data_IF_731835207189
#
_entry.id   IF_731835207189
#
_cell.length_a   1.000
_cell.length_b   1.000
_cell.length_c   1.000
_cell.angle_alpha   90.00
_cell.angle_beta   90.00
_cell.angle_gamma   90.00
#
_symmetry.space_group_name_H-M   'P 1'
#
loop_
_entity.id
_entity.type
_entity.pdbx_description
1 polymer ?
#
# COMPACT_ATOMS: atom_id res chain seq x y z
N UNK A 1 18.20 -28.53 -0.79
CA UNK A 1 17.32 -27.67 0.17
C UNK A 1 17.05 -26.07 -0.03
N UNK A 2 15.77 -26.10 -1.21
CA UNK A 2 15.33 -25.20 -1.46
C UNK A 2 14.72 -24.51 -0.39
N UNK A 3 14.74 -23.18 0.10
CA UNK A 3 14.41 -22.62 1.28
C UNK A 3 13.11 -21.80 0.38
N UNK A 4 12.20 -21.62 1.10
CA UNK A 4 11.29 -21.05 0.49
C UNK A 4 11.11 -19.66 0.36
N UNK A 5 10.50 -19.16 -0.73
CA UNK A 5 11.12 -17.58 -0.92
C UNK A 5 9.86 -17.47 -0.76
N UNK A 6 9.26 -16.82 0.56
CA UNK A 6 8.37 -16.00 0.58
C UNK A 6 9.35 -15.16 1.74
N UNK A 7 9.06 -13.67 0.21
CA UNK A 7 10.01 -12.56 0.58
C UNK A 7 10.91 -12.69 1.96
N UNK A 8 12.22 -12.39 1.88
CA UNK A 8 12.76 -12.43 3.06
C UNK A 8 12.76 -11.05 3.35
N UNK A 9 12.58 -10.17 2.57
CA UNK A 9 12.33 -8.46 2.84
C UNK A 9 12.55 -8.17 4.39
N UNK A 10 11.74 -9.04 5.14
CA UNK A 10 10.65 -8.63 6.30
C UNK A 10 12.00 -9.28 7.36
N UNK A 11 12.16 -10.07 7.53
CA UNK A 11 12.55 -11.04 8.87
C UNK A 11 14.59 -10.67 8.95
N UNK A 12 14.98 -9.84 8.23
CA UNK A 12 16.66 -9.98 8.31
C UNK A 12 17.32 -8.35 8.80
N UNK A 13 16.07 -7.72 7.76
CA UNK A 13 16.45 -5.90 8.36
C UNK A 13 16.43 -5.36 9.94
N UNK A 14 15.67 -6.13 10.87
CA UNK A 14 15.61 -4.98 12.43
C UNK A 14 16.47 -5.81 13.05
N UNK A 15 16.92 -6.85 13.12
CA UNK A 15 18.22 -7.04 13.86
C UNK A 15 19.12 -6.42 13.61
N UNK A 16 19.99 -6.07 12.41
CA UNK A 16 21.30 -6.51 11.64
C UNK A 16 21.27 -4.64 12.01
N UNK A 17 19.77 -4.08 11.71
CA UNK A 17 20.08 -2.35 12.17
C UNK A 17 20.19 -1.67 13.15
N UNK A 18 19.75 -2.71 13.89
CA UNK A 18 20.12 -1.97 16.07
C UNK A 18 22.07 -2.12 16.07
N UNK A 19 22.54 -2.85 15.58
CA UNK A 19 23.92 -3.48 15.57
C UNK A 19 24.87 -2.24 14.61
N UNK A 20 24.04 -2.10 13.61
CA UNK A 20 24.65 -1.25 12.58
C UNK A 20 24.82 0.40 12.71
N UNK A 21 23.52 0.70 13.41
CA UNK A 21 23.54 2.12 13.96
C UNK A 21 24.36 2.24 14.59
N UNK A 22 24.82 1.21 16.22
CA UNK A 22 25.82 1.43 16.78
C UNK A 22 27.17 1.43 16.39
N UNK A 23 27.82 0.95 15.27
CA UNK A 23 29.10 1.01 14.60
C UNK A 23 29.06 2.19 13.79
N UNK A 24 28.12 2.54 13.12
CA UNK A 24 27.87 4.03 12.37
C UNK A 24 28.49 5.21 13.14
N UNK A 25 27.84 5.37 14.05
CA UNK A 25 27.58 6.08 14.92
C UNK A 25 29.00 6.41 15.96
N UNK A 26 29.62 4.90 15.91
CA UNK A 26 30.89 5.39 16.50
C UNK A 26 32.55 5.47 15.47
N UNK A 27 32.17 5.24 14.21
CA UNK A 27 33.36 5.23 13.03
C UNK A 27 32.91 6.80 12.43
N UNK A 28 32.14 7.33 12.34
CA UNK A 28 31.97 8.17 11.10
C UNK A 28 32.17 9.60 12.18
N UNK A 29 32.23 9.68 13.27
CA UNK A 29 32.78 10.95 14.64
C UNK A 29 34.36 11.61 14.04
N UNK A 30 34.68 10.59 13.03
CA UNK A 30 36.50 10.98 12.80
C UNK A 30 36.64 10.99 11.51
N UNK A 31 35.35 11.33 10.60
CA UNK A 31 35.54 11.86 9.09
C UNK A 31 35.10 12.95 9.07
N UNK A 32 35.09 14.29 10.17
CA UNK A 32 34.71 15.21 9.91
C UNK A 32 36.15 15.91 9.91
N UNK A 33 36.94 16.05 9.27
CA UNK A 33 37.75 17.46 9.09
C UNK A 33 37.52 18.54 9.13
N UNK A 34 38.38 19.47 9.76
CA UNK A 34 37.94 20.78 10.18
C UNK A 34 37.79 21.71 8.78
N UNK A 35 36.80 21.14 8.17
CA UNK A 35 35.84 22.50 6.95
C UNK A 35 34.59 21.76 6.76
N UNK A 36 33.79 22.39 7.79
CA UNK A 36 32.49 22.43 7.50
C UNK A 36 32.07 23.59 6.08
N UNK A 37 31.89 22.71 5.18
CA UNK A 37 31.67 23.72 4.05
C UNK A 37 29.71 23.67 5.02
N UNK A 38 29.40 25.52 4.99
CA UNK A 38 28.41 25.34 5.15
C UNK A 38 27.20 24.66 4.71
N UNK A 39 26.19 24.10 5.27
CA UNK A 39 24.76 23.22 4.31
C UNK A 39 23.90 24.10 3.59
N UNK A 40 24.33 25.60 3.45
CA UNK A 40 23.43 26.33 2.92
C UNK A 40 24.47 26.61 0.93
N UNK A 41 25.55 26.66 1.49
CA UNK A 41 26.94 26.43 0.16
C UNK A 41 26.65 25.24 -0.18
N UNK A 42 26.49 24.29 0.50
CA UNK A 42 26.55 22.84 -0.12
C UNK A 42 25.12 22.64 -0.92
N UNK A 43 24.37 22.79 -0.64
CA UNK A 43 22.35 22.99 -1.23
C UNK A 43 22.69 23.89 -2.56
N UNK A 44 23.52 24.70 -2.54
CA UNK A 44 23.56 25.48 -3.85
C UNK A 44 24.19 24.92 -4.90
N UNK A 45 25.07 23.79 -4.51
CA UNK A 45 25.44 22.57 -5.38
C UNK A 45 24.92 21.81 -6.09
N UNK A 46 23.66 21.96 -5.19
CA UNK A 46 22.42 20.52 -5.98
C UNK A 46 21.54 21.05 -6.48
N UNK A 47 20.76 20.31 -7.90
CA UNK A 47 19.58 20.41 -8.34
C UNK A 47 18.40 19.21 -8.27
N UNK A 48 17.83 19.97 -7.95
CA UNK A 48 16.44 18.79 -7.78
C UNK A 48 15.82 19.43 -9.37
N UNK A 49 15.35 17.61 -10.35
CA UNK A 49 15.07 17.59 -11.11
C UNK A 49 14.49 16.61 -11.70
N UNK A 50 14.04 16.22 -12.78
CA UNK A 50 12.68 14.77 -13.30
C UNK A 50 14.26 13.89 -13.35
N UNK A 51 13.94 12.77 -13.12
CA UNK A 51 15.09 11.75 -13.70
C UNK A 51 14.26 11.35 -14.92
N UNK A 52 15.28 11.31 -15.94
CA UNK A 52 14.91 11.21 -17.10
C UNK A 52 15.04 9.34 -17.06
N UNK A 53 14.91 9.07 -18.74
CA UNK A 53 15.29 7.82 -18.93
C UNK A 53 16.83 7.67 -19.18
N UNK A 54 17.16 8.29 -19.52
CA UNK A 54 18.97 8.85 -19.47
C UNK A 54 19.91 8.27 -18.58
N UNK A 55 19.06 8.84 -16.85
CA UNK A 55 19.81 8.26 -15.39
C UNK A 55 18.61 6.71 -15.08
N UNK A 56 18.10 6.07 -15.99
CA UNK A 56 17.87 4.63 -15.23
C UNK A 56 18.96 4.23 -14.64
N UNK A 57 20.43 3.79 -15.07
CA UNK A 57 21.43 3.06 -14.50
C UNK A 57 21.70 3.55 -12.94
N UNK A 58 21.43 5.24 -12.72
CA UNK A 58 21.90 6.20 -11.68
C UNK A 58 20.67 5.78 -10.88
N UNK A 59 19.06 5.24 -11.42
CA UNK A 59 18.23 4.86 -10.91
C UNK A 59 18.35 3.46 -9.97
N UNK A 60 17.85 2.71 -10.74
CA UNK A 60 18.86 1.30 -10.05
C UNK A 60 19.96 1.64 -9.16
N UNK A 61 20.93 1.67 -9.72
CA UNK A 61 22.14 1.78 -8.69
C UNK A 61 21.60 2.43 -7.02
N UNK A 62 21.39 3.39 -7.39
CA UNK A 62 20.78 4.38 -5.66
C UNK A 62 19.36 3.05 -5.29
N UNK A 63 18.58 2.53 -6.05
CA UNK A 63 17.70 1.34 -5.56
C UNK A 63 18.41 0.32 -5.46
N UNK A 64 19.33 -0.36 -5.75
CA UNK A 64 19.93 -1.13 -5.09
C UNK A 64 20.79 -1.38 -3.74
N UNK A 65 21.46 0.32 -3.69
CA UNK A 65 22.13 0.40 -2.75
C UNK A 65 21.15 0.26 -1.72
N UNK A 66 20.30 1.29 -1.82
CA UNK A 66 19.43 1.66 -0.45
C UNK A 66 18.84 0.35 -0.01
N UNK A 67 17.91 -0.72 -0.86
CA UNK A 67 17.52 -1.79 -0.59
C UNK A 67 18.64 -2.80 -0.70
N UNK A 68 19.85 -2.46 -0.46
CA UNK A 68 20.46 -3.96 -0.41
C UNK A 68 20.39 -5.09 -1.20
N UNK A 69 19.64 -4.96 -2.65
CA UNK A 69 19.74 -5.89 -3.42
C UNK A 69 20.87 -6.54 -3.72
N UNK A 70 21.27 -7.92 -4.28
CA UNK A 70 22.32 -8.82 -4.17
C UNK A 70 22.60 -9.16 -6.00
N UNK A 71 23.54 -9.61 -6.26
CA UNK A 71 23.39 -10.63 -7.69
C UNK A 71 22.57 -11.88 -7.58
N UNK A 72 22.54 -12.58 -5.96
CA UNK A 72 21.58 -13.62 -5.95
C UNK A 72 20.00 -13.67 -5.69
N UNK A 73 19.93 -11.82 -5.37
CA UNK A 73 18.24 -11.50 -4.83
C UNK A 73 18.08 -11.31 -6.72
N UNK A 74 19.00 -10.68 -7.43
CA UNK A 74 18.44 -10.67 -8.69
C UNK A 74 18.15 -12.33 -9.92
N UNK A 75 19.21 -13.16 -9.59
CA UNK A 75 18.89 -14.40 -10.29
C UNK A 75 17.83 -15.12 -9.53
N UNK A 76 17.85 -15.00 -8.14
CA UNK A 76 16.17 -15.70 -7.52
C UNK A 76 15.18 -15.07 -7.68
N UNK A 77 15.14 -13.94 -8.05
CA UNK A 77 13.86 -13.50 -8.97
C UNK A 77 13.79 -13.76 -10.19
N UNK A 78 14.38 -14.71 -11.13
CA UNK A 78 14.02 -15.04 -12.20
C UNK A 78 15.15 -14.12 -13.21
N UNK A 79 15.37 -13.22 -13.09
CA UNK A 79 16.57 -12.11 -13.95
C UNK A 79 17.54 -12.85 -14.42
N UNK A 80 18.07 -12.75 -15.57
CA UNK A 80 19.12 -13.34 -16.14
C UNK A 80 20.43 -12.91 -16.05
N UNK A 81 20.71 -11.57 -15.43
CA UNK A 81 21.58 -10.83 -15.39
C UNK A 81 20.67 -9.40 -14.56
N UNK A 82 21.76 -8.75 -14.33
CA UNK A 82 21.88 -7.42 -13.65
C UNK A 82 21.11 -6.27 -14.65
N UNK A 83 21.85 -6.28 -15.76
CA UNK A 83 21.19 -5.71 -17.16
C UNK A 83 19.70 -5.49 -16.95
N UNK A 84 19.38 -7.36 -17.00
CA UNK A 84 17.49 -7.46 -17.46
C UNK A 84 17.02 -7.43 -16.72
N UNK A 85 17.15 -6.99 -15.41
CA UNK A 85 16.79 -6.23 -14.44
C UNK A 85 16.46 -4.94 -14.46
N UNK A 86 17.53 -4.29 -14.57
CA UNK A 86 17.57 -2.99 -14.84
C UNK A 86 16.63 -2.51 -15.66
N UNK A 87 16.61 -3.35 -17.03
CA UNK A 87 15.86 -3.31 -17.64
C UNK A 87 14.29 -3.01 -17.87
N UNK A 88 14.03 -3.87 -16.81
CA UNK A 88 12.64 -4.27 -16.28
C UNK A 88 12.50 -3.35 -15.55
N UNK A 89 12.98 -2.17 -15.34
CA UNK A 89 12.10 -0.75 -14.66
C UNK A 89 12.09 0.73 -15.42
N UNK A 90 12.35 0.08 -16.86
CA UNK A 90 12.12 1.44 -17.43
C UNK A 90 10.73 1.65 -17.99
N UNK A 91 9.84 1.06 -17.55
CA UNK A 91 8.51 1.35 -17.56
C UNK A 91 8.03 2.22 -16.53
N UNK A 92 8.68 2.24 -15.34
CA UNK A 92 8.76 2.95 -14.77
C UNK A 92 9.09 4.41 -14.36
N UNK A 93 10.34 4.74 -15.57
CA UNK A 93 10.41 5.91 -15.72
C UNK A 93 9.40 6.28 -16.82
N UNK A 94 9.26 5.63 -17.85
CA UNK A 94 8.36 6.22 -18.85
C UNK A 94 6.53 6.57 -18.69
N UNK A 95 6.45 5.92 -17.56
CA UNK A 95 5.05 5.82 -16.98
C UNK A 95 4.74 6.55 -15.58
N UNK A 96 5.95 6.88 -14.75
CA UNK A 96 5.86 7.80 -13.50
C UNK A 96 6.50 8.85 -13.46
N UNK A 97 6.02 9.67 -12.45
CA UNK A 97 6.99 10.77 -12.34
C UNK A 97 7.99 9.96 -11.22
N UNK A 98 9.16 10.80 -11.63
CA UNK A 98 10.38 10.51 -10.82
C UNK A 98 11.50 11.75 -10.82
N UNK A 99 11.75 12.07 -9.14
CA UNK A 99 12.40 13.27 -9.29
C UNK A 99 13.72 13.03 -8.06
N UNK A 100 14.71 13.80 -8.42
CA UNK A 100 16.01 13.25 -7.93
C UNK A 100 16.56 14.95 -7.82
N UNK A 101 17.62 14.71 -6.56
CA UNK A 101 18.41 15.73 -6.23
C UNK A 101 19.66 15.16 -7.10
N UNK A 102 20.42 16.15 -7.70
CA UNK A 102 22.00 15.67 -8.39
C UNK A 102 22.93 16.82 -7.81
N UNK A 103 24.10 16.09 -7.87
CA UNK A 103 24.84 17.11 -7.35
C UNK A 103 25.73 16.28 -8.83
N UNK A 104 26.31 17.85 -9.32
CA UNK A 104 26.40 18.14 -11.17
C UNK A 104 25.88 17.32 -11.64
N UNK A 105 26.48 15.57 -11.94
CA UNK A 105 25.56 14.72 -12.99
C UNK A 105 25.22 13.54 -12.21
N UNK A 106 25.62 13.85 -10.89
CA UNK A 106 25.42 12.32 -10.22
C UNK A 106 24.17 12.47 -9.25
N UNK A 107 22.79 11.37 -9.44
CA UNK A 107 21.48 11.14 -8.70
C UNK A 107 21.81 10.62 -7.62
N UNK A 108 21.73 11.73 -6.62
CA UNK A 108 22.02 11.43 -4.71
C UNK A 108 20.70 11.21 -4.20
N UNK A 109 19.68 11.63 -4.43
CA UNK A 109 18.74 11.31 -3.70
C UNK A 109 16.97 11.22 -4.91
N UNK A 110 16.29 10.43 -4.76
CA UNK A 110 15.09 10.10 -5.61
C UNK A 110 14.05 9.42 -4.98
N UNK A 111 12.49 9.90 -5.44
CA UNK A 111 11.38 9.79 -5.28
C UNK A 111 10.70 9.20 -6.41
N UNK A 112 9.80 8.19 -6.53
CA UNK A 112 8.78 7.85 -8.03
C UNK A 112 7.55 8.24 -7.45
N UNK A 113 6.35 8.71 -8.41
CA UNK A 113 4.96 8.41 -7.68
C UNK A 113 4.19 7.99 -9.30
N UNK A 114 3.89 6.78 -8.70
CA UNK A 114 3.17 5.95 -9.72
C UNK A 114 1.72 6.42 -10.16
N UNK A 115 1.17 6.53 -11.43
CA UNK A 115 -0.02 6.84 -11.49
C UNK A 115 -0.64 5.60 -11.77
N UNK A 116 -1.51 5.69 -10.30
CA UNK A 116 -2.95 4.69 -10.13
C UNK A 116 -4.39 5.05 -9.91
N UNK A 117 -5.35 4.61 -10.09
CA UNK A 117 -6.13 4.28 -9.67
C UNK A 117 -6.80 3.61 -8.16
N UNK A 118 -7.40 3.82 -7.63
CA UNK A 118 -8.14 3.34 -6.08
C UNK A 118 -9.69 3.33 -5.60
N UNK A 119 -10.38 2.56 -5.51
CA UNK A 119 -11.90 2.38 -4.87
C UNK A 119 -11.40 3.02 -3.56
N UNK A 120 -12.25 4.25 -3.38
CA UNK A 120 -12.71 4.51 -1.99
C UNK A 120 -14.15 4.55 -1.46
N UNK A 121 -14.54 3.56 -1.23
CA UNK A 121 -16.14 3.44 -0.60
C UNK A 121 -17.02 3.70 -2.17
N UNK A 122 -16.79 3.49 -2.92
CA UNK A 122 -17.49 3.15 -4.23
C UNK A 122 -17.10 4.34 -5.28
N UNK A 123 -16.60 5.05 -5.00
CA UNK A 123 -15.60 6.04 -5.90
C UNK A 123 -14.67 5.95 -6.06
N UNK A 124 -14.02 6.30 -7.24
CA UNK A 124 -12.60 5.91 -8.21
C UNK A 124 -11.93 7.46 -7.22
N UNK A 125 -10.94 7.00 -7.41
CA UNK A 125 -9.62 8.27 -7.51
C UNK A 125 -8.33 8.09 -7.98
N UNK A 126 -8.02 8.69 -8.29
CA UNK A 126 -6.57 8.87 -8.74
C UNK A 126 -5.64 9.11 -7.86
N UNK A 127 -4.59 8.14 -7.65
CA UNK A 127 -3.84 7.91 -6.45
C UNK A 127 -2.36 7.65 -7.25
N UNK A 128 -1.37 8.62 -6.45
CA UNK A 128 -0.22 8.59 -6.24
C UNK A 128 0.43 7.65 -5.40
N UNK A 129 1.22 6.49 -6.12
CA UNK A 129 1.79 4.86 -5.29
C UNK A 129 3.31 6.04 -5.44
N UNK A 130 3.72 6.41 -3.93
CA UNK A 130 4.92 6.76 -3.60
C UNK A 130 5.86 5.59 -3.41
N UNK A 131 6.86 5.70 -4.39
CA UNK A 131 7.90 4.08 -4.28
C UNK A 131 9.26 4.69 -4.64
N UNK A 132 10.40 4.11 -4.27
CA UNK A 132 11.64 4.07 -5.10
C UNK A 132 12.48 5.05 -4.07
N UNK A 133 12.16 5.46 -2.72
CA UNK A 133 12.12 6.10 -2.03
C UNK A 133 14.06 6.12 -1.89
N UNK A 134 15.09 6.91 -1.75
CA UNK A 134 15.80 6.61 -1.77
C UNK A 134 17.36 7.50 -1.58
N UNK A 135 18.47 7.83 -0.77
CA UNK A 135 19.39 8.87 -0.92
C UNK A 135 20.91 8.04 0.05
N UNK A 136 21.53 8.34 -0.92
CA UNK A 136 22.83 7.85 -0.54
C UNK A 136 23.43 8.17 0.75
N UNK A 137 23.84 7.31 1.84
CA UNK A 137 24.09 7.80 3.25
C UNK A 137 25.19 9.13 3.56
N UNK A 138 25.89 9.21 2.88
CA UNK A 138 26.45 10.44 2.76
C UNK A 138 26.28 11.87 2.60
N UNK A 139 24.62 11.81 1.94
CA UNK A 139 23.89 12.81 1.42
C UNK A 139 22.66 12.98 2.32
N UNK A 140 22.89 12.19 3.68
CA UNK A 140 21.81 12.28 4.61
C UNK A 140 21.61 13.69 5.40
N UNK A 141 20.53 13.84 6.15
CA UNK A 141 20.54 14.95 6.93
C UNK A 141 20.32 16.46 6.59
N UNK A 142 20.73 16.46 5.00
CA UNK A 142 20.76 17.90 4.29
C UNK A 142 19.18 17.98 3.66
N UNK A 143 18.08 17.56 4.24
CA UNK A 143 16.98 17.55 3.75
C UNK A 143 16.45 17.31 2.63
N UNK A 144 17.14 16.52 1.78
CA UNK A 144 16.82 16.46 0.68
C UNK A 144 15.30 15.82 0.21
N UNK A 145 15.41 14.79 1.27
CA UNK A 145 14.08 13.90 0.70
C UNK A 145 13.22 14.89 1.36
N UNK A 146 12.91 15.95 2.03
CA UNK A 146 11.79 16.72 2.92
C UNK A 146 11.43 16.99 1.32
N UNK A 147 12.24 18.14 0.93
CA UNK A 147 12.29 18.57 -0.25
C UNK A 147 11.16 17.94 -1.33
N UNK A 148 12.18 16.53 -1.98
CA UNK A 148 11.58 15.63 -2.59
C UNK A 148 9.95 15.06 -2.24
N UNK A 149 9.85 15.02 -0.51
CA UNK A 149 8.14 14.69 -0.44
C UNK A 149 7.32 15.69 -0.93
N UNK A 150 7.96 17.25 -1.02
CA UNK A 150 6.73 18.37 -0.95
C UNK A 150 6.44 18.49 -2.49
N UNK A 151 7.80 18.64 -3.49
CA UNK A 151 7.85 17.87 -4.86
C UNK A 151 6.99 17.03 -5.13
N UNK A 152 6.59 15.95 -4.82
CA UNK A 152 5.93 14.95 -4.86
C UNK A 152 4.22 15.27 -4.61
N UNK A 153 4.22 15.48 -3.94
CA UNK A 153 2.65 16.06 -3.00
C UNK A 153 1.97 17.63 -3.93
N UNK A 154 3.07 18.32 -4.64
CA UNK A 154 2.45 19.17 -5.05
C UNK A 154 2.02 18.55 -6.58
N UNK A 155 3.27 17.83 -7.00
CA UNK A 155 2.75 16.78 -8.38
C UNK A 155 1.39 16.45 -8.61
N UNK A 156 1.74 15.59 -7.46
CA UNK A 156 0.10 15.08 -7.46
C UNK A 156 -1.01 15.57 -6.56
N UNK A 157 -0.80 16.78 -6.15
CA UNK A 157 -1.94 17.14 -6.26
C UNK A 157 -2.38 18.17 -7.30
N UNK A 158 -1.48 18.79 -8.30
CA UNK A 158 -1.38 19.07 -10.06
C UNK A 158 -2.27 18.36 -10.74
N UNK A 159 -1.97 16.74 -10.69
CA UNK A 159 -2.51 15.58 -11.21
C UNK A 159 -3.86 15.36 -11.12
N UNK A 160 -4.32 16.16 -9.78
CA UNK A 160 -5.41 15.35 -9.20
C UNK A 160 -5.23 14.22 -8.37
N UNK A 161 -4.37 13.98 -8.06
CA UNK A 161 -3.82 12.59 -7.19
C UNK A 161 -4.07 13.01 -5.66
N UNK A 162 -5.66 13.03 -5.50
CA UNK A 162 -6.02 13.66 -4.02
C UNK A 162 -5.49 12.52 -2.66
N UNK A 163 -5.18 11.37 -3.37
CA UNK A 163 -4.46 10.36 -2.23
C UNK A 163 -3.41 9.62 -2.59
N UNK A 164 -2.51 9.54 -1.78
CA UNK A 164 -1.07 8.80 -1.81
C UNK A 164 -1.39 7.83 -1.06
N UNK A 165 -0.84 6.22 -1.70
CA UNK A 165 -0.25 5.17 -1.08
C UNK A 165 1.36 5.03 -0.91
N UNK A 166 2.21 4.06 -0.06
CA UNK A 166 3.26 4.12 0.08
C UNK A 166 3.59 2.58 0.89
N UNK A 167 4.14 1.53 0.37
CA UNK A 167 4.53 0.58 1.48
C UNK A 167 5.63 1.08 2.06
N UNK A 168 5.24 0.74 3.40
CA UNK A 168 6.34 1.80 4.86
C UNK A 168 7.82 0.68 4.80
N UNK A 169 8.87 1.23 4.43
CA UNK A 169 10.05 0.57 4.98
C UNK A 169 10.40 1.37 6.64
N UNK A 170 9.77 2.36 6.78
CA UNK A 170 9.74 2.90 8.39
C UNK A 170 8.77 4.02 8.55
N UNK A 171 7.30 2.89 9.14
CA UNK A 171 6.08 3.49 9.80
C UNK A 171 6.55 5.04 10.45
N UNK A 172 7.58 5.72 11.73
CA UNK A 172 7.21 6.79 11.74
C UNK A 172 8.00 7.53 11.42
N UNK A 173 8.92 7.52 10.14
CA UNK A 173 9.29 8.46 8.84
C UNK A 173 7.96 8.90 8.40
N UNK A 174 7.17 7.79 7.87
CA UNK A 174 6.34 8.66 7.16
C UNK A 174 5.56 8.65 7.86
N UNK A 175 4.51 8.63 8.97
CA UNK A 175 3.69 8.95 10.26
C UNK A 175 4.35 10.85 10.08
N UNK A 176 5.79 11.38 10.10
CA UNK A 176 5.74 12.83 10.33
C UNK A 176 5.76 13.50 9.39
N UNK A 177 5.44 12.63 8.02
CA UNK A 177 5.06 13.64 6.84
C UNK A 177 3.64 13.19 6.46
N UNK A 178 2.91 12.68 7.20
CA UNK A 178 1.31 13.02 7.07
C UNK A 178 0.35 11.55 6.71
N UNK A 179 1.56 10.42 6.16
CA UNK A 179 1.21 8.73 6.17
C UNK A 179 0.64 8.41 7.37
N UNK A 180 -0.57 7.73 7.48
CA UNK A 180 -0.98 6.71 8.07
C UNK A 180 -0.92 5.25 7.69
N UNK A 181 -0.92 4.38 8.80
CA UNK A 181 -1.13 3.39 8.11
C UNK A 181 -2.68 2.91 8.12
N UNK A 182 -3.21 2.18 7.10
CA UNK A 182 -4.40 1.86 6.37
C UNK A 182 -4.61 0.68 5.98
N UNK A 183 -4.03 -0.72 6.14
CA UNK A 183 -4.29 -1.30 6.10
C UNK A 183 -3.15 -2.47 6.99
N UNK A 184 -3.69 -3.82 7.15
CA UNK A 184 -2.94 -5.03 8.08
C UNK A 184 -2.93 -5.78 6.76
N UNK A 185 -1.89 -7.02 6.87
CA UNK A 185 -1.68 -8.08 6.83
C UNK A 185 -2.21 -8.98 7.33
N UNK A 186 -2.81 -9.99 7.24
CA UNK A 186 -3.14 -11.49 8.12
C UNK A 186 -2.54 -12.73 7.30
N UNK A 187 -1.49 -12.90 7.70
CA UNK A 187 -0.73 -13.80 7.27
C UNK A 187 -1.23 -14.96 8.45
N UNK A 188 -1.77 -16.41 7.70
CA UNK A 188 -1.89 -17.68 8.48
C UNK A 188 -1.64 -18.80 8.01
N UNK A 189 -1.63 -20.01 8.70
CA UNK A 189 -1.38 -21.16 8.58
C UNK A 189 -2.49 -21.73 9.10
N UNK A 190 -2.83 -23.18 8.59
CA UNK A 190 -3.64 -23.99 9.19
C UNK A 190 -3.10 -25.52 8.25
N UNK A 191 -3.78 -26.20 9.13
CA UNK A 191 -3.26 -28.11 8.98
C UNK A 191 -4.36 -28.35 8.23
N UNK A 192 -3.78 -29.67 7.51
CA UNK A 192 -4.80 -30.17 6.48
C UNK A 192 -6.07 -31.27 7.64
N UNK A 193 -6.05 -31.22 8.40
CA UNK A 193 -7.43 -31.55 9.42
C UNK A 193 -8.07 -30.16 10.24
N UNK A 194 -7.58 -29.16 9.76
CA UNK A 194 -8.60 -28.14 10.19
C UNK A 194 -8.70 -27.11 8.77
N UNK A 195 -8.90 -28.14 8.15
CA UNK A 195 -9.63 -27.39 6.53
C UNK A 195 -10.57 -27.45 6.90
N UNK A 196 -11.82 -25.97 6.07
CA UNK A 196 -12.96 -25.95 6.19
C UNK A 196 -13.69 -27.33 5.64
N UNK A 197 -14.84 -28.25 5.66
CA UNK A 197 -15.64 -29.23 5.47
C UNK A 197 -15.78 -28.45 4.26
N UNK A 198 -15.68 -29.40 2.93
CA UNK A 198 -16.61 -29.06 1.55
C UNK A 198 -17.71 -29.07 1.83
N UNK A 199 -18.43 -28.01 1.00
CA UNK A 199 -19.96 -27.36 0.73
C UNK A 199 -20.39 -27.53 -0.72
N UNK A 200 -21.26 -28.29 -1.12
CA UNK A 200 -21.71 -28.15 -2.46
C UNK A 200 -21.90 -26.84 -3.35
N UNK A 201 -21.56 -27.02 -4.36
CA UNK A 201 -21.42 -25.26 -5.39
C UNK A 201 -22.04 -25.95 -6.80
N UNK A 202 -22.89 -24.70 -7.03
CA UNK A 202 -23.32 -25.55 -8.59
C UNK A 202 -21.76 -25.19 -9.34
N UNK A 203 -20.81 -24.44 -9.69
CA UNK A 203 -20.07 -24.04 -10.47
C UNK A 203 -19.30 -25.40 -10.51
N UNK A 204 -17.67 -24.88 -10.96
CA UNK A 204 -16.73 -25.72 -11.18
C UNK A 204 -15.10 -24.58 -11.09
N UNK A 205 -14.14 -25.40 -10.62
CA UNK A 205 -13.08 -24.56 -10.88
C UNK A 205 -12.14 -25.15 -12.34
N UNK A 206 -11.85 -24.01 -12.96
CA UNK A 206 -10.58 -24.51 -14.18
C UNK A 206 -9.04 -23.81 -13.58
N UNK A 207 -8.17 -24.30 -13.82
CA UNK A 207 -6.73 -23.76 -14.05
C UNK A 207 -6.55 -22.94 -15.10
N UNK A 208 -6.32 -21.94 -14.67
CA UNK A 208 -5.60 -20.95 -15.66
C UNK A 208 -3.79 -20.48 -15.81
N UNK A 209 -3.71 -19.60 -16.88
CA UNK A 209 -2.73 -18.59 -16.72
C UNK A 209 -3.29 -17.46 -16.00
N UNK A 210 -2.17 -16.93 -15.58
CA UNK A 210 -2.47 -15.60 -14.62
C UNK A 210 -2.77 -14.65 -14.77
N UNK A 211 -2.61 -14.52 -16.72
CA UNK A 211 -2.75 -13.36 -17.68
C UNK A 211 -4.35 -14.24 -18.23
N UNK A 212 -4.60 -14.53 -17.75
CA UNK A 212 -6.12 -15.08 -18.21
C UNK A 212 -7.13 -13.66 -18.89
N UNK A 213 -8.03 -13.02 -19.80
CA UNK A 213 -9.11 -12.41 -19.17
C UNK A 213 -9.87 -12.50 -18.58
N UNK A 214 -10.51 -13.95 -18.05
CA UNK A 214 -10.90 -13.91 -16.93
C UNK A 214 -10.64 -13.60 -15.47
N UNK A 215 -9.20 -14.14 -15.30
CA UNK A 215 -8.61 -13.21 -14.11
C UNK A 215 -8.60 -11.44 -14.06
N UNK A 216 -8.48 -11.31 -14.92
CA UNK A 216 -8.45 -9.19 -15.05
C UNK A 216 -9.98 -9.16 -14.59
N UNK A 217 -10.75 -10.07 -15.18
CA UNK A 217 -12.10 -9.42 -15.56
C UNK A 217 -12.57 -9.52 -13.64
N UNK A 218 -12.58 -10.89 -13.03
CA UNK A 218 -13.03 -11.04 -11.96
C UNK A 218 -12.27 -10.07 -10.88
N UNK A 219 -11.12 -9.51 -11.07
CA UNK A 219 -10.40 -8.81 -10.42
C UNK A 219 -11.09 -6.81 -10.50
N UNK A 220 -11.08 -7.01 -11.76
CA UNK A 220 -11.44 -5.52 -12.13
C UNK A 220 -13.26 -4.96 -11.20
N UNK A 221 -13.68 -6.40 -10.87
CA UNK A 221 -15.30 -6.33 -10.99
C UNK A 221 -15.18 -6.06 -9.26
N UNK A 222 -13.96 -6.63 -8.74
CA UNK A 222 -13.85 -7.33 -7.26
C UNK A 222 -13.47 -5.67 -6.69
N UNK A 223 -12.20 -5.33 -7.09
CA UNK A 223 -11.54 -4.34 -6.63
C UNK A 223 -12.68 -3.11 -6.98
N UNK A 224 -13.37 -2.54 -7.79
CA UNK A 224 -14.61 -2.06 -7.82
C UNK A 224 -15.76 -1.88 -6.98
N UNK A 225 -15.69 -3.35 -5.55
CA UNK A 225 -16.55 -3.66 -4.94
C UNK A 225 -16.07 -3.79 -3.36
N UNK A 226 -14.60 -3.57 -3.27
CA UNK A 226 -13.51 -3.16 -2.36
C UNK A 226 -13.35 -2.10 -2.15
N UNK A 227 -13.85 -1.45 -0.95
CA UNK A 227 -12.56 -0.01 -0.80
C UNK A 227 -11.08 -0.49 -0.28
N UNK A 228 -10.31 0.43 -0.81
CA UNK A 228 -8.86 0.34 -0.93
C UNK A 228 -8.40 0.07 -2.06
N UNK A 229 -8.89 -0.60 -2.50
CA UNK A 229 -8.44 -1.70 -3.75
C UNK A 229 -7.93 -0.96 -4.77
N UNK A 230 -6.82 -1.49 -5.13
CA UNK A 230 -6.12 -0.75 -6.71
C UNK A 230 -7.09 -1.20 -7.30
N UNK A 231 -7.06 -0.20 -8.74
CA UNK A 231 -7.39 -0.81 -9.82
C UNK A 231 -6.86 -1.01 -11.08
N UNK A 232 -6.01 -1.83 -10.73
CA UNK A 232 -5.17 -3.00 -11.71
C UNK A 232 -5.19 -2.35 -13.30
N UNK A 233 -4.01 -1.43 -13.42
CA UNK A 233 -3.59 -1.20 -14.93
C UNK A 233 -2.89 -2.15 -15.46
N UNK A 234 -2.75 -2.61 -16.50
CA UNK A 234 -1.37 -3.49 -17.46
C UNK A 234 -0.18 -3.10 -16.58
N UNK A 235 0.15 -1.67 -16.54
CA UNK A 235 1.35 -1.68 -15.50
C UNK A 235 1.45 -2.18 -13.96
N UNK A 236 -0.10 -1.79 -13.12
CA UNK A 236 0.50 -2.49 -11.94
C UNK A 236 0.02 -3.73 -12.38
N UNK A 237 -0.78 -4.48 -13.28
CA UNK A 237 -0.20 -6.40 -13.34
C UNK A 237 1.37 -6.57 -13.47
N UNK A 238 2.14 -6.01 -14.59
CA UNK A 238 3.67 -6.30 -14.79
C UNK A 238 4.39 -5.90 -13.16
N UNK A 239 3.68 -5.02 -12.69
CA UNK A 239 4.55 -4.59 -11.14
C UNK A 239 3.80 -5.83 -10.24
N UNK A 240 2.79 -6.56 -10.05
CA UNK A 240 2.13 -7.36 -9.03
C UNK A 240 3.03 -8.84 -9.04
N UNK A 241 3.27 -9.32 -10.85
CA UNK A 241 3.96 -10.69 -11.24
C UNK A 241 5.55 -10.11 -11.39
N UNK A 242 6.26 -8.98 -11.07
CA UNK A 242 7.69 -8.58 -11.30
C UNK A 242 8.42 -9.41 -10.73
N UNK A 243 8.22 -9.78 -9.44
CA UNK A 243 9.02 -10.80 -8.39
C UNK A 243 9.04 -11.91 -8.45
N UNK A 244 8.20 -12.61 -8.93
CA UNK A 244 7.59 -13.85 -8.62
C UNK A 244 8.19 -14.68 -9.87
N UNK A 245 8.34 -15.99 -9.30
CA UNK A 245 8.65 -17.04 -10.28
C UNK A 245 7.57 -17.42 -10.95
N UNK A 246 7.97 -17.55 -12.61
CA UNK A 246 6.62 -18.16 -12.98
C UNK A 246 5.99 -19.47 -12.75
N UNK A 247 7.34 -20.39 -12.36
CA UNK A 247 6.19 -21.45 -11.79
C UNK A 247 5.60 -21.58 -10.26
N UNK A 248 5.22 -19.92 -9.96
CA UNK A 248 4.26 -19.87 -8.48
C UNK A 248 3.52 -18.96 -9.45
N UNK A 249 2.80 -19.21 -10.29
CA UNK A 249 2.34 -18.02 -11.39
C UNK A 249 0.96 -19.02 -11.54
N UNK A 250 0.13 -19.85 -10.86
CA UNK A 250 -0.98 -20.49 -11.13
C UNK A 250 -1.96 -19.69 -10.98
N UNK A 251 -3.36 -19.66 -11.75
CA UNK A 251 -4.47 -19.54 -11.22
C UNK A 251 -5.88 -20.60 -11.33
N UNK A 252 -6.20 -20.56 -10.05
CA UNK A 252 -7.73 -21.18 -10.41
C UNK A 252 -8.88 -20.58 -10.45
N UNK A 253 -9.39 -20.34 -11.27
CA UNK A 253 -10.84 -19.51 -11.62
C UNK A 253 -11.94 -20.38 -11.15
N UNK A 254 -12.90 -19.52 -10.39
CA UNK A 254 -13.73 -20.82 -10.07
C UNK A 254 -15.00 -19.53 -10.65
N UNK A 255 -16.12 -21.13 -12.11
CA UNK A 255 -17.06 -20.68 -12.62
C UNK A 255 -18.74 -20.52 -11.89
N UNK A 256 -19.69 -19.99 -11.85
CA UNK A 256 -20.88 -20.49 -11.16
C UNK A 256 -21.58 -21.45 -12.53
N UNK A 257 -22.53 -21.75 -12.00
CA UNK A 257 -23.30 -22.31 -12.93
C UNK A 257 -23.41 -21.58 -14.12
N UNK A 258 -23.51 -20.44 -14.85
CA UNK A 258 -24.00 -20.23 -15.79
C UNK A 258 -22.36 -19.68 -16.40
N UNK A 259 -21.47 -20.53 -16.16
CA UNK A 259 -19.68 -20.45 -17.03
C UNK A 259 -19.39 -18.98 -16.55
N UNK A 260 -20.00 -18.18 -15.69
CA UNK A 260 -19.48 -16.88 -15.56
C UNK A 260 -18.71 -16.77 -14.16
N UNK A 261 -17.22 -16.24 -14.42
CA UNK A 261 -15.88 -16.23 -13.26
C UNK A 261 -16.41 -15.47 -12.55
N UNK A 262 -16.02 -16.23 -10.92
CA UNK A 262 -16.98 -15.60 -10.00
C UNK A 262 -15.18 -15.10 -8.68
N UNK A 263 -14.23 -15.55 -8.93
CA UNK A 263 -13.25 -15.87 -8.07
C UNK A 263 -12.60 -16.38 -8.33
N UNK A 264 -10.98 -16.12 -8.02
CA UNK A 264 -9.94 -16.03 -8.13
C UNK A 264 -8.78 -16.32 -7.10
N UNK A 265 -7.94 -17.60 -7.50
CA UNK A 265 -7.31 -17.85 -6.63
C UNK A 265 -5.86 -17.68 -6.97
N UNK A 266 -4.86 -17.34 -6.75
CA UNK A 266 -3.09 -17.45 -6.84
C UNK A 266 -2.43 -18.08 -5.99
N UNK A 267 -2.08 -19.51 -6.65
CA UNK A 267 -1.35 -20.59 -5.29
C UNK A 267 0.09 -21.00 -6.66
N UNK A 268 0.42 -21.68 -5.06
CA UNK A 268 1.22 -22.85 -5.93
C UNK A 268 1.32 -23.71 -4.52
N UNK A 269 2.15 -25.11 -5.07
CA UNK A 269 1.77 -26.11 -4.18
C UNK A 269 3.59 -26.77 -4.17
N UNK A 270 4.53 -26.63 -2.90
CA UNK A 270 5.37 -26.89 -2.76
C UNK A 270 6.28 -27.16 -1.17
N UNK A 271 6.97 -28.31 -1.16
CA UNK A 271 7.15 -29.02 -0.05
C UNK A 271 6.23 -29.69 0.70
N UNK A 272 4.77 -29.67 0.46
CA UNK A 272 3.99 -30.25 0.81
C UNK A 272 3.08 -29.19 1.63
N UNK A 273 3.07 -28.15 1.05
CA UNK A 273 2.57 -26.85 1.40
C UNK A 273 2.01 -26.69 -0.02
N UNK A 274 0.42 -26.04 0.44
CA UNK A 274 -0.51 -25.13 -0.66
C UNK A 274 0.24 -23.31 0.27
N UNK A 275 0.32 -22.86 -0.85
CA UNK A 275 0.46 -21.38 -0.50
C UNK A 275 -0.56 -20.49 -1.93
N UNK A 276 -1.18 -19.76 -0.97
CA UNK A 276 -2.02 -18.76 -1.43
C UNK A 276 -1.36 -17.23 -1.38
N UNK A 277 -1.26 -16.83 -2.43
CA UNK A 277 -0.40 -15.39 -2.60
C UNK A 277 -1.85 -14.21 -2.61
N UNK A 278 -2.98 -14.95 -2.73
CA UNK A 278 -4.21 -13.61 -2.94
C UNK A 278 -5.71 -14.83 -3.34
N UNK A 279 -6.51 -14.23 -2.92
CA UNK A 279 -8.09 -15.16 -2.99
C UNK A 279 -8.67 -13.95 -2.87
N UNK A 280 -9.82 -13.61 -4.30
CA UNK A 280 -10.50 -12.65 -4.56
C UNK A 280 -11.75 -13.48 -5.04
N UNK A 281 -13.20 -12.71 -4.88
CA UNK A 281 -14.44 -13.53 -4.78
C UNK A 281 -14.84 -12.19 -5.17
N UNK A 282 -16.51 -13.01 -5.89
CA UNK A 282 -17.30 -11.64 -6.22
C UNK A 282 -18.59 -12.05 -5.35
N UNK A 283 -18.63 -13.51 -4.51
CA UNK A 283 -19.83 -13.98 -4.05
C UNK A 283 -19.30 -15.19 -2.99
N UNK A 284 -20.44 -15.83 -1.94
CA UNK A 284 -20.46 -16.91 -1.24
C UNK A 284 -19.55 -16.96 -1.40
N UNK A 285 -20.26 -17.99 -2.95
CA UNK A 285 -20.54 -19.04 -3.52
C UNK A 285 -18.91 -19.26 -4.20
N UNK A 286 -18.61 -18.54 -4.83
CA UNK A 286 -17.15 -18.64 -5.17
C UNK A 286 -15.94 -19.08 -3.91
N UNK A 287 -16.33 -17.90 -3.14
CA UNK A 287 -15.51 -18.26 -1.71
C UNK A 287 -15.18 -19.86 -1.35
N UNK A 288 -16.51 -20.29 -1.47
CA UNK A 288 -16.81 -21.57 -1.18
C UNK A 288 -16.30 -22.56 -1.90
N UNK A 289 -16.42 -22.69 -3.26
CA UNK A 289 -15.76 -23.55 -4.55
C UNK A 289 -14.34 -23.02 -4.51
N UNK A 290 -13.48 -21.94 -3.66
CA UNK A 290 -12.06 -21.78 -3.74
C UNK A 290 -11.78 -22.50 -2.58
N UNK A 291 -12.30 -22.17 -1.56
CA UNK A 291 -12.17 -23.35 -0.51
C UNK A 291 -12.49 -24.51 -0.49
N UNK A 292 -13.27 -24.94 -1.35
CA UNK A 292 -13.39 -26.55 -1.87
C UNK A 292 -11.97 -27.09 -2.96
N UNK A 293 -11.73 -26.59 -3.69
CA UNK A 293 -10.43 -26.71 -4.22
C UNK A 293 -9.53 -26.71 -3.49
N UNK A 294 -9.08 -26.04 -2.25
CA UNK A 294 -7.95 -25.92 -1.87
C UNK A 294 -7.87 -27.17 -0.57
N UNK A 295 -9.27 -27.42 -0.43
CA UNK A 295 -9.26 -28.99 0.64
C UNK A 295 -9.12 -29.78 -0.22
N UNK A 296 -9.26 -29.94 -1.34
CA UNK A 296 -9.09 -31.14 -2.27
C UNK A 296 -7.57 -31.71 -2.12
N UNK A 297 -6.99 -30.87 -1.95
CA UNK A 297 -5.41 -31.49 -1.71
C UNK A 297 -5.19 -32.07 -0.49
N UNK A 298 -6.31 -31.76 0.02
CA UNK A 298 -5.49 -32.34 1.81
C UNK A 298 -4.83 -33.80 1.66
N UNK A 299 -4.73 -34.09 0.22
CA UNK A 299 -4.26 -35.85 0.64
C UNK A 299 -2.65 -35.55 0.01
N UNK A 300 -2.27 -33.78 -0.45
CA UNK A 300 -0.99 -34.27 -0.91
C UNK A 300 -0.02 -33.03 -0.10
N UNK A 301 -0.98 -32.14 1.05
CA UNK A 301 0.19 -31.10 1.69
C UNK A 301 -0.46 -31.19 3.33
N UNK A 302 0.14 -31.35 4.12
CA UNK A 302 0.00 -31.10 5.95
C UNK A 302 -0.02 -29.68 5.89
N UNK A 303 -0.14 -28.26 5.26
CA UNK A 303 -0.29 -26.92 5.33
C UNK A 303 -0.69 -26.45 4.40
N UNK A 304 -1.57 -25.59 4.87
CA UNK A 304 -1.97 -24.92 3.54
C UNK A 304 -1.55 -22.90 4.81
N UNK A 305 -0.50 -22.03 3.87
CA UNK A 305 -0.39 -20.61 4.19
C UNK A 305 -0.75 -20.01 3.05
N UNK A 306 -1.21 -18.59 4.17
CA UNK A 306 -1.56 -17.64 2.85
C UNK A 306 -1.66 -16.00 4.24
N UNK A 307 -2.22 -14.98 2.87
CA UNK A 307 -2.12 -13.87 3.46
C UNK A 307 -3.35 -13.45 2.93
N UNK A 308 -4.22 -12.40 4.03
CA UNK A 308 -5.54 -11.88 3.68
C UNK A 308 -4.94 -10.56 3.83
N UNK A 309 -5.77 -9.50 3.25
CA UNK A 309 -5.19 -7.93 2.87
C UNK A 309 -6.35 -7.68 3.82
N UNK A 310 -7.11 -7.74 3.97
CA UNK A 310 -8.68 -7.35 4.94
C UNK A 310 -8.93 -8.25 6.06
N UNK A 311 -9.27 -7.27 7.20
CA UNK A 311 -9.39 -7.85 8.80
C UNK A 311 -11.03 -9.03 8.20
N UNK A 312 -10.36 -10.00 7.69
CA UNK A 312 -11.45 -11.14 7.63
C UNK A 312 -11.17 -12.07 9.10
N UNK A 313 -11.90 -12.34 9.74
CA UNK A 313 -11.95 -13.56 10.76
C UNK A 313 -11.73 -14.71 10.57
N UNK A 314 -10.46 -15.28 9.68
CA UNK A 314 -10.37 -16.31 8.97
C UNK A 314 -10.70 -17.97 9.95
N UNK A 315 -9.79 -17.45 11.22
CA UNK A 315 -9.79 -18.31 12.55
C UNK A 315 -11.66 -19.02 12.92
N UNK A 316 -12.30 -17.96 12.94
CA UNK A 316 -13.88 -17.72 12.91
C UNK A 316 -14.66 -18.77 12.35
N UNK A 317 -14.13 -18.73 11.15
CA UNK A 317 -14.86 -19.66 9.74
C UNK A 317 -14.41 -21.01 10.07
N UNK A 318 -13.72 -21.08 10.35
CA UNK A 318 -12.91 -23.11 10.53
C UNK A 318 -13.61 -23.85 11.51
N UNK A 319 -13.92 -24.51 11.48
CA UNK A 319 -14.81 -25.35 12.73
C UNK A 319 -13.31 -25.81 13.98
N UNK A 320 -12.06 -26.02 13.63
CA UNK A 320 -11.07 -26.03 14.45
C UNK A 320 -10.30 -24.68 14.36
N UNK A 321 -10.26 -23.75 15.02
CA UNK A 321 -10.24 -21.86 15.46
C UNK A 321 -8.75 -22.17 15.96
N UNK A 322 -7.96 -23.24 16.17
CA UNK A 322 -6.55 -23.46 17.17
C UNK A 322 -5.43 -22.76 15.57
N UNK A 323 -5.50 -22.38 14.77
CA UNK A 323 -5.14 -21.81 14.20
C UNK A 323 -3.82 -20.85 14.38
N UNK A 324 -2.65 -20.78 13.17
CA UNK A 324 -1.39 -19.97 13.31
C UNK A 324 -1.77 -18.64 12.72
N UNK A 325 -2.06 -17.36 13.35
CA UNK A 325 -2.47 -16.34 12.81
C UNK A 325 -1.18 -14.76 12.86
N UNK A 326 -0.90 -14.13 12.58
CA UNK A 326 0.16 -13.28 12.34
C UNK A 326 -0.36 -11.70 11.15
N UNK A 327 -0.88 -10.88 12.74
CA UNK A 327 -1.60 -9.79 11.76
C UNK A 327 -0.27 -8.55 11.81
N UNK A 328 -0.25 -7.80 10.68
CA UNK A 328 1.03 -6.63 10.01
C UNK A 328 1.11 -6.00 9.96
N UNK A 329 0.69 -4.16 10.14
CA UNK A 329 0.70 -3.07 9.28
C UNK A 329 1.24 -3.69 7.84
N UNK A 330 0.09 -3.15 7.22
CA UNK A 330 1.04 -3.35 5.46
C UNK A 330 1.23 -1.76 4.57
N UNK A 331 0.37 -1.47 4.48
CA UNK A 331 -0.27 -0.32 3.54
C UNK A 331 -0.14 1.06 4.74
N UNK A 332 0.31 2.24 3.98
CA UNK A 332 -0.17 3.56 4.35
C UNK A 332 -0.57 4.19 3.36
N UNK A 333 -1.75 4.73 3.81
CA UNK A 333 -2.06 6.13 2.92
C UNK A 333 -1.56 8.09 3.69
N UNK A 334 -2.06 8.34 2.35
CA UNK A 334 -2.33 10.11 3.06
C UNK A 334 -3.09 10.93 2.03
N UNK A 335 -3.77 11.72 2.60
CA UNK A 335 -4.98 12.69 1.99
C UNK A 335 -3.95 13.81 0.97
N UNK A 336 -3.66 13.71 -0.16
CA UNK A 336 -2.85 14.63 -0.48
C UNK A 336 -3.35 16.13 -0.59
N UNK A 337 -4.92 16.51 -1.24
CA UNK A 337 -6.04 17.60 -1.46
C UNK A 337 -6.99 17.04 -0.14
N UNK A 338 -7.21 17.89 0.91
CA UNK A 338 -8.24 17.27 2.12
C UNK A 338 -9.46 18.20 1.47
N UNK A 339 -9.78 19.39 0.91
CA UNK A 339 -10.75 19.96 0.16
C UNK A 339 -11.35 19.37 -0.97
N UNK A 340 -10.35 19.18 -1.85
CA UNK A 340 -10.57 18.01 -3.03
C UNK A 340 -11.26 16.66 -2.60
N UNK A 341 -10.49 15.84 -1.98
CA UNK A 341 -10.90 14.56 -1.57
C UNK A 341 -12.49 14.50 -0.45
N UNK A 342 -12.29 15.41 0.15
CA UNK A 342 -13.33 15.22 1.14
C UNK A 342 -14.94 16.01 0.02
N UNK A 343 -14.79 16.86 -1.04
CA UNK A 343 -15.65 17.29 -2.48
C UNK A 343 -16.51 15.85 -2.72
N UNK A 344 -15.20 14.80 -3.12
CA UNK A 344 -15.40 13.85 -3.94
C UNK A 344 -15.89 12.30 -2.95
N UNK A 345 -15.56 12.68 -1.61
CA UNK A 345 -15.86 11.76 -0.86
C UNK A 345 -17.45 10.79 -0.54
N UNK A 346 -17.24 9.96 -0.51
CA UNK A 346 -18.83 9.28 -0.68
C UNK A 346 -19.52 9.41 0.81
N UNK A 347 -19.65 9.94 1.06
CA UNK A 347 -20.55 9.86 3.08
C UNK A 347 -21.83 9.20 2.82
N UNK A 348 -22.07 7.92 4.09
CA UNK A 348 -22.69 7.37 3.88
C UNK A 348 -24.40 7.92 4.12
N UNK A 349 -24.58 9.01 5.17
CA UNK A 349 -25.43 9.97 5.62
C UNK A 349 -24.88 11.30 5.72
N UNK A 350 -25.70 12.12 6.12
CA UNK A 350 -25.82 13.67 6.68
C UNK A 350 -25.60 13.89 7.75
N UNK A 351 -25.21 15.09 8.01
CA UNK A 351 -24.90 15.78 9.77
C UNK A 351 -25.29 17.13 9.58
N UNK A 352 -25.46 17.49 11.05
CA UNK A 352 -25.53 19.21 10.96
C UNK A 352 -24.39 19.41 10.50
N UNK A 353 -23.93 21.07 10.23
CA UNK A 353 -22.84 21.37 9.89
C UNK A 353 -21.73 21.17 11.02
N UNK A 354 -20.61 20.63 10.53
CA UNK A 354 -19.50 20.91 11.62
C UNK A 354 -18.49 20.97 10.35
N UNK A 355 -16.93 21.14 11.14
CA UNK A 355 -15.89 21.73 10.54
C UNK A 355 -14.64 21.04 11.36
N UNK A 356 -14.00 20.60 10.30
CA UNK A 356 -12.38 19.88 10.59
C UNK A 356 -11.38 21.25 10.45
N UNK A 357 -10.56 20.88 11.75
CA UNK A 357 -9.46 21.81 11.76
C UNK A 357 -8.32 20.77 11.61
N UNK A 358 -7.88 21.09 10.68
CA UNK A 358 -6.36 20.10 10.04
C UNK A 358 -5.50 20.97 10.07
N UNK A 359 -3.93 19.76 10.93
CA UNK A 359 -2.87 20.38 10.67
C UNK A 359 -2.31 19.11 10.00
N UNK A 360 -1.58 19.52 9.08
CA UNK A 360 -0.33 19.17 7.96
C UNK A 360 0.80 19.71 8.15
N UNK A 361 1.98 18.81 8.69
CA UNK A 361 3.19 19.01 8.70
C UNK A 361 4.00 19.29 7.51
N UNK A 362 3.19 18.96 6.56
CA UNK A 362 4.35 18.86 5.28
C UNK A 362 3.70 19.86 4.34
N UNK A 363 2.61 19.71 3.90
CA UNK A 363 1.11 19.77 3.11
C UNK A 363 0.84 21.12 3.49
N UNK A 364 0.82 22.68 3.25
CA UNK A 364 0.47 23.33 3.77
C UNK A 364 -0.56 24.17 3.52
N UNK A 365 -1.10 23.65 2.26
CA UNK A 365 -2.92 24.11 1.96
C UNK A 365 -3.70 23.17 2.59
N UNK A 366 -3.25 21.91 3.07
CA UNK A 366 -4.37 21.56 4.03
C UNK A 366 -4.23 21.79 5.63
N UNK A 367 -3.56 22.49 5.79
CA UNK A 367 -3.82 23.40 7.00
C UNK A 367 -4.80 25.03 6.98
N UNK A 368 -5.64 23.87 7.63
CA UNK A 368 -6.60 25.34 7.92
C UNK A 368 -7.89 24.51 8.72
N UNK A 369 -9.50 24.99 7.91
CA UNK A 369 -10.99 24.75 8.52
C UNK A 369 -11.69 24.28 7.10
N UNK A 370 -12.27 22.97 7.65
CA UNK A 370 -12.70 22.39 6.63
C UNK A 370 -14.52 22.43 7.00
N UNK A 371 -14.98 23.23 6.44
CA UNK A 371 -16.64 22.82 6.79
C UNK A 371 -17.26 22.45 6.09
N UNK A 372 -18.43 21.17 6.49
CA UNK A 372 -19.17 20.17 5.65
C UNK A 372 -20.51 20.78 5.77
N UNK A 373 -21.32 21.20 5.27
CA UNK A 373 -22.39 21.25 4.47
C UNK A 373 -23.14 20.51 3.59
N UNK A 374 -24.41 19.69 3.99
CA UNK A 374 -24.84 19.15 2.93
C UNK A 374 -26.23 19.66 2.72
N UNK A 375 -26.77 19.84 1.20
CA UNK A 375 -27.71 20.51 1.05
C UNK A 375 -29.04 19.72 0.53
N UNK A 376 -30.28 19.51 -0.13
CA UNK A 376 -31.46 18.97 0.04
C UNK A 376 -31.36 17.33 -0.93
N UNK A 377 -29.90 17.45 -1.34
CA UNK A 377 -29.52 16.20 -2.31
C UNK A 377 -29.18 15.78 -1.54
N UNK A 378 -28.79 15.79 -0.36
CA UNK A 378 -27.30 14.99 0.50
C UNK A 378 -26.08 14.90 -0.42
N UNK A 379 -26.31 16.05 -1.19
CA UNK A 379 -24.82 16.80 -2.15
C UNK A 379 -24.11 17.55 -0.47
N UNK A 380 -22.42 17.14 -0.27
CA UNK A 380 -21.39 17.59 0.31
C UNK A 380 -20.59 19.25 0.10
N UNK A 381 -20.85 20.07 0.48
CA UNK A 381 -20.15 21.21 0.18
C UNK A 381 -19.11 21.49 0.94
N UNK A 382 -17.74 21.44 0.78
CA UNK A 382 -16.60 22.22 1.85
C UNK A 382 -16.58 23.58 1.28
N UNK A 383 -16.47 24.23 2.91
CA UNK A 383 -15.76 25.56 3.02
C UNK A 383 -15.12 25.78 3.51
N UNK A 384 -14.11 26.89 3.26
CA UNK A 384 -13.32 27.60 4.32
C UNK A 384 -13.89 27.96 5.62
N UNK A 385 -14.97 28.19 5.68
CA UNK A 385 -15.51 28.83 6.83
C UNK A 385 -15.86 27.80 8.42
N UNK A 386 -15.43 28.20 9.60
CA UNK A 386 -16.33 27.37 10.53
C UNK A 386 -17.69 27.31 10.72
N UNK A 387 -18.00 26.27 10.69
CA UNK A 387 -19.43 25.57 10.97
C UNK A 387 -19.39 25.02 11.76
N UNK A 388 -20.46 25.46 12.18
CA UNK A 388 -20.86 24.02 13.90
C UNK A 388 -20.01 24.17 14.96
N UNK A 389 -19.98 22.51 15.03
CA UNK A 389 -18.68 22.39 16.20
C UNK A 389 -17.92 21.88 15.23
N UNK A 390 -16.47 21.88 16.25
CA UNK A 390 -15.12 22.01 15.16
C UNK A 390 -14.46 20.60 15.93
N UNK A 391 -13.98 19.80 15.14
CA UNK A 391 -13.31 18.62 15.07
C UNK A 391 -11.93 18.72 14.84
N UNK A 392 -11.11 18.91 16.32
CA UNK A 392 -9.45 18.93 15.58
C UNK A 392 -9.26 17.53 15.30
N UNK A 393 -8.19 17.67 14.66
CA UNK A 393 -7.54 16.42 14.12
C UNK A 393 -6.12 16.59 13.43
N UNK A 394 -5.20 15.81 12.98
CA UNK A 394 -4.49 16.08 12.04
C UNK A 394 -4.30 15.15 10.77
N UNK A 395 -3.59 15.48 9.93
CA UNK A 395 -3.65 14.64 8.44
C UNK A 395 -4.21 13.11 9.07
N UNK A 396 -2.87 13.21 9.17
CA UNK A 396 -2.64 11.63 9.45
C UNK A 396 -4.15 10.72 10.23
N UNK A 397 -4.78 11.43 11.10
CA UNK A 397 -6.19 11.03 11.56
C UNK A 397 -7.05 11.12 10.77
N UNK A 398 -7.22 12.45 10.06
CA UNK A 398 -8.04 12.09 8.89
C UNK A 398 -7.90 11.55 8.13
N UNK A 399 -6.80 10.96 7.50
CA UNK A 399 -6.82 9.97 6.44
C UNK A 399 -7.18 8.34 7.24
N UNK A 400 -7.08 8.24 8.15
CA UNK A 400 -7.61 6.93 9.43
C UNK A 400 -8.50 7.34 9.23
N UNK A 401 -9.10 7.85 9.49
CA UNK A 401 -10.75 8.04 9.22
C UNK A 401 -11.38 7.63 7.85
N UNK A 402 -11.23 7.76 6.53
CA UNK A 402 -11.53 8.05 5.51
C UNK A 402 -10.84 6.45 5.03
N UNK A 403 -10.07 6.21 5.30
CA UNK A 403 -9.98 4.97 5.33
C UNK A 403 -10.48 3.83 5.97
N UNK A 404 -10.97 4.16 7.21
CA UNK A 404 -11.72 3.17 7.87
C UNK A 404 -10.79 2.48 8.50
N UNK A 405 -9.64 2.92 9.11
CA UNK A 405 -8.45 2.07 9.66
C UNK A 405 -8.68 1.93 11.06
N UNK A 406 -9.51 3.08 11.53
CA UNK A 406 -10.01 3.17 13.23
C UNK A 406 -10.93 3.93 12.63
N UNK A 407 -11.96 3.45 14.00
CA UNK A 407 -13.52 3.89 13.84
C UNK A 407 -13.09 5.51 14.67
N UNK A 408 -14.35 6.58 14.68
CA UNK A 408 -14.30 7.64 15.04
C UNK A 408 -14.27 7.69 16.34
N UNK A 409 -15.17 6.79 17.54
CA UNK A 409 -15.32 6.39 18.76
C UNK A 409 -13.63 5.73 19.18
N UNK A 410 -12.97 5.00 18.58
CA UNK A 410 -11.42 4.96 18.84
C UNK A 410 -10.52 5.64 18.86
N UNK A 411 -10.67 6.79 17.90
CA UNK A 411 -9.85 7.63 17.91
C UNK A 411 -9.70 8.96 18.97
N UNK A 412 -10.98 9.27 18.87
CA UNK A 412 -11.89 10.25 20.10
C UNK A 412 -10.96 9.47 21.64
N UNK A 413 -11.23 8.32 21.87
CA UNK A 413 -10.95 7.51 23.20
C UNK A 413 -9.47 7.65 23.55
N UNK A 414 -8.46 7.64 22.29
CA UNK A 414 -6.90 7.69 22.48
C UNK A 414 -6.27 9.03 21.96
N UNK A 415 -7.15 10.08 22.23
CA UNK A 415 -7.32 11.90 21.90
C UNK A 415 -6.75 12.13 20.52
N UNK A 416 -7.20 11.36 19.67
CA UNK A 416 -6.59 11.70 18.23
C UNK A 416 -7.28 12.53 17.50
N UNK A 417 -8.96 12.75 18.26
CA UNK A 417 -10.33 13.34 17.67
C UNK A 417 -10.67 14.32 18.98
N UNK A 418 -10.45 15.45 18.79
CA UNK A 418 -11.07 16.25 19.65
C UNK A 418 -12.18 16.91 18.93
N UNK A 419 -13.23 16.71 19.67
CA UNK A 419 -14.88 17.01 19.37
C UNK A 419 -15.92 16.88 20.79
N UNK A 420 -17.11 17.23 20.34
CA UNK A 420 -18.27 16.75 21.40
C UNK A 420 -18.70 15.44 21.44
N UNK A 421 -19.30 15.06 21.75
CA UNK A 421 -20.24 13.37 21.70
C UNK A 421 -21.54 13.80 20.97
N UNK A 422 -22.08 14.57 20.55
CA UNK A 422 -22.78 14.94 19.39
C UNK A 422 -22.25 14.49 17.84
N UNK A 423 -21.50 15.28 18.10
CA UNK A 423 -20.43 15.60 16.92
C UNK A 423 -19.57 14.00 16.39
N UNK A 424 -18.88 13.63 17.79
CA UNK A 424 -18.69 12.30 17.50
C UNK A 424 -19.36 10.99 17.15
N UNK A 425 -20.84 10.86 17.88
CA UNK A 425 -21.68 10.27 16.88
C UNK A 425 -22.10 10.45 15.79
N UNK A 426 -22.23 11.48 15.06
CA UNK A 426 -22.23 12.27 13.81
C UNK A 426 -21.15 11.72 13.39
N UNK A 427 -20.22 11.74 12.99
CA UNK A 427 -18.52 11.27 12.66
C UNK A 427 -18.77 9.17 12.16
N UNK A 428 -19.37 8.87 13.36
CA UNK A 428 -19.48 7.24 13.21
C UNK A 428 -20.60 7.11 12.13
N UNK A 429 -21.66 7.77 11.93
CA UNK A 429 -22.84 7.72 11.02
C UNK A 429 -22.45 8.34 9.49
N UNK A 430 -21.63 8.61 9.18
CA UNK A 430 -21.37 9.72 8.31
C UNK A 430 -20.02 8.79 7.27
N UNK A 431 -19.58 8.41 8.23
CA UNK A 431 -17.80 7.73 7.05
C UNK A 431 -18.40 5.95 7.44
N UNK A 432 -18.20 5.55 5.91
CA UNK A 432 -18.68 4.17 5.47
C UNK A 432 -17.39 3.41 6.74
N UNK A 433 -18.83 2.21 7.05
CA UNK A 433 -17.71 0.80 8.11
C UNK A 433 -17.22 -0.03 7.11
N UNK A 434 -16.57 -0.02 5.99
CA UNK A 434 -15.78 -0.84 5.75
C UNK A 434 -14.12 -0.66 5.40
N UNK A 435 -13.44 -1.85 6.15
CA UNK A 435 -12.40 -1.87 6.41
C UNK A 435 -11.26 -1.87 4.57
N UNK A 436 -10.54 -1.08 4.43
CA UNK A 436 -9.44 -0.86 3.19
C UNK A 436 -8.94 -2.45 2.84
N UNK A 437 -9.37 -2.86 1.94
CA UNK A 437 -8.46 -3.84 1.38
C UNK A 437 -6.99 -3.52 0.50
N UNK A 438 -5.93 -3.96 0.37
CA UNK A 438 -4.83 -3.97 -0.52
C UNK A 438 -3.79 -4.73 -0.51
N UNK A 439 -3.71 -5.72 -1.66
CA UNK A 439 -2.85 -6.32 -1.64
C UNK A 439 -1.42 -6.21 -2.48
N UNK A 440 -1.61 -4.94 -3.05
CA UNK A 440 -0.76 -5.24 -4.43
C UNK A 440 0.73 -4.33 -3.46
N UNK A 441 1.66 -4.21 -4.20
CA UNK A 441 3.06 -4.11 -3.73
C UNK A 441 3.89 -3.18 -4.51
N UNK A 442 4.37 -1.74 -4.32
CA UNK A 442 5.01 -1.29 -5.38
C UNK A 442 6.18 -0.09 -4.74
#
# INVERSE_FOLDING_TARGET
CALPISLPFYSFGFERLTEFRKIWYTKNSKFIGDGKMDEQEFRKQLTLKPVEEEHIDQFNELLSYVFQVTEADIEESGFENKRAFIKSKQPILELSKVFGWFHENQLISQIAIYPCEVNIHGALYKMGGVTGVGTYPEYANHGLMKDLIQTALEEMRQDKQWISYLFPYNIPYYRRKGWEIMSDKLSFKIRDTQLPKTVPVPGMIERLAVDHPDVFDVYARFARQNHGALIRSAFNWEEYWRFENEEERTAAVYYGANQEPLGVLFYWVADEVFHIKEMFYLNQEARNGLWNFITAHFSMVYWVKGDIYKNEPLAFLLEDSQIKESIEPYYMARIVDVKAFLENFPFESTAKPFHFVVKDPVAEWNNGIFGLIWDENDQVTITDEPLGTAVHLDIQTLTCLVMNYRRPSYLHRIERIDTDKETLNSLERIFPDQEAYFSDYF
#
